data_IF_638032117486
#
_entry.id   IF_638032117486
#
_cell.length_a   1.000
_cell.length_b   1.000
_cell.length_c   1.000
_cell.angle_alpha   90.00
_cell.angle_beta   90.00
_cell.angle_gamma   90.00
#
_symmetry.space_group_name_H-M   'P 1'
#
loop_
_entity.id
_entity.type
_entity.pdbx_description
1 polymer ?
#
# COMPACT_ATOMS: atom_id res chain seq x y z
N UNK A 1 -19.18 14.95 -26.09
CA UNK A 1 -18.08 13.48 -26.64
C UNK A 1 -17.99 11.93 -26.35
N UNK A 2 -18.29 11.13 -27.21
CA UNK A 2 -18.70 10.04 -27.27
C UNK A 2 -17.83 9.17 -27.10
N UNK A 3 -17.93 8.54 -25.61
CA UNK A 3 -16.90 7.79 -24.61
C UNK A 3 -16.97 6.01 -25.53
N UNK A 4 -16.25 5.68 -26.15
CA UNK A 4 -16.02 4.80 -26.66
C UNK A 4 -15.47 3.79 -25.67
N UNK A 5 -15.94 2.72 -25.01
CA UNK A 5 -15.29 1.67 -24.36
C UNK A 5 -14.59 0.47 -24.88
N UNK A 6 -14.56 0.75 -26.11
CA UNK A 6 -13.53 -0.23 -26.74
C UNK A 6 -11.84 0.28 -26.78
N UNK A 7 -11.78 1.57 -26.98
CA UNK A 7 -10.88 2.23 -27.00
C UNK A 7 -10.18 2.23 -25.66
N UNK A 8 -11.17 1.88 -24.17
CA UNK A 8 -10.38 2.07 -22.75
C UNK A 8 -9.97 0.39 -22.80
N UNK A 9 -11.10 -0.50 -23.05
CA UNK A 9 -10.36 -2.07 -23.01
C UNK A 9 -9.08 -1.87 -23.99
N UNK A 10 -8.84 -1.15 -25.20
CA UNK A 10 -7.75 -1.84 -26.27
C UNK A 10 -6.46 -0.95 -25.48
N UNK A 11 -6.97 0.14 -24.68
CA UNK A 11 -5.25 0.79 -23.85
C UNK A 11 -5.25 -0.23 -22.96
N UNK A 12 -5.86 -0.58 -22.03
CA UNK A 12 -5.73 -1.53 -20.95
C UNK A 12 -5.39 -2.86 -21.42
N UNK A 13 -5.85 -3.60 -22.10
CA UNK A 13 -4.90 -4.76 -23.33
C UNK A 13 -3.78 -4.42 -23.77
N UNK A 14 -3.17 -3.25 -24.21
CA UNK A 14 -2.08 -2.52 -24.70
C UNK A 14 -0.83 -2.71 -23.20
N UNK A 15 -1.27 -2.01 -22.41
CA UNK A 15 -0.62 -1.51 -21.13
C UNK A 15 -0.49 -2.88 -20.57
N UNK A 16 -0.90 -4.46 -20.62
CA UNK A 16 -0.90 -5.70 -20.19
C UNK A 16 0.45 -5.91 -20.68
N UNK A 17 0.90 -5.39 -22.55
CA UNK A 17 1.81 -6.37 -23.24
C UNK A 17 2.88 -5.53 -23.49
N UNK A 18 3.37 -3.92 -23.10
CA UNK A 18 4.34 -3.14 -22.83
C UNK A 18 4.79 -3.42 -21.65
N UNK A 19 5.00 -4.09 -20.63
CA UNK A 19 5.67 -4.48 -19.45
C UNK A 19 6.69 -5.78 -19.36
N UNK A 20 6.47 -6.20 -20.54
CA UNK A 20 7.56 -7.37 -20.51
C UNK A 20 9.01 -7.32 -21.52
N UNK A 21 9.57 -6.99 -20.52
CA UNK A 21 10.91 -6.91 -21.59
C UNK A 21 11.36 -8.35 -20.07
N UNK A 22 11.37 -9.46 -20.82
CA UNK A 22 12.66 -10.49 -20.36
C UNK A 22 13.35 -10.48 -20.95
N UNK A 23 14.26 -10.41 -20.57
CA UNK A 23 15.97 -11.03 -20.88
C UNK A 23 15.99 -12.45 -21.06
N UNK A 24 16.11 -12.98 -22.01
CA UNK A 24 16.20 -13.92 -22.62
C UNK A 24 17.60 -14.51 -22.66
N UNK A 25 17.96 -15.84 -21.83
CA UNK A 25 19.35 -16.09 -21.87
C UNK A 25 19.69 -16.37 -23.48
N UNK A 26 21.06 -16.05 -23.75
CA UNK A 26 22.00 -16.37 -24.93
C UNK A 26 21.22 -18.16 -25.27
N UNK A 27 20.85 -18.47 -26.20
CA UNK A 27 20.61 -19.92 -26.83
C UNK A 27 21.88 -20.81 -27.01
N UNK A 28 22.89 -19.99 -26.92
CA UNK A 28 24.30 -20.30 -27.70
C UNK A 28 25.12 -20.92 -26.95
N UNK A 29 24.48 -20.82 -25.34
CA UNK A 29 25.15 -21.20 -24.54
C UNK A 29 24.90 -22.77 -23.93
N UNK A 30 23.65 -23.26 -24.03
CA UNK A 30 23.21 -24.56 -23.90
C UNK A 30 23.52 -25.58 -24.45
N UNK A 31 24.23 -24.95 -26.42
CA UNK A 31 24.46 -26.08 -27.14
C UNK A 31 25.88 -27.08 -27.42
N UNK A 32 27.17 -26.51 -26.63
CA UNK A 32 28.33 -26.44 -26.99
C UNK A 32 28.88 -28.03 -26.40
N UNK A 33 28.31 -28.84 -25.44
CA UNK A 33 28.94 -29.77 -25.31
C UNK A 33 28.23 -31.06 -25.42
N UNK A 34 27.15 -31.69 -26.73
CA UNK A 34 27.33 -33.17 -26.93
C UNK A 34 27.48 -32.98 -28.33
N UNK A 35 28.92 -33.93 -28.64
CA UNK A 35 29.14 -34.36 -29.89
C UNK A 35 29.77 -35.64 -29.63
N UNK A 36 29.21 -36.67 -29.49
CA UNK A 36 29.51 -38.24 -30.46
C UNK A 36 28.08 -39.09 -30.35
N UNK A 37 28.11 -40.04 -31.17
CA UNK A 37 27.10 -40.27 -31.33
C UNK A 37 27.04 -41.98 -30.83
N UNK A 38 26.37 -42.61 -30.42
CA UNK A 38 26.09 -44.06 -30.08
C UNK A 38 24.88 -44.49 -30.01
N UNK A 39 24.97 -45.65 -30.77
CA UNK A 39 23.48 -46.23 -31.36
C UNK A 39 22.47 -46.39 -30.79
N UNK A 40 21.12 -45.79 -31.34
CA UNK A 40 20.01 -44.90 -30.16
C UNK A 40 18.89 -45.63 -29.80
N UNK A 41 18.65 -46.41 -28.17
CA UNK A 41 17.18 -46.53 -28.12
C UNK A 41 16.49 -45.61 -28.06
N UNK A 42 14.84 -45.89 -29.07
CA UNK A 42 14.00 -45.41 -29.05
C UNK A 42 13.30 -44.41 -27.86
N UNK A 43 13.86 -44.29 -26.70
CA UNK A 43 13.56 -43.70 -25.56
C UNK A 43 14.32 -42.59 -25.12
N UNK A 44 15.36 -42.13 -25.23
CA UNK A 44 15.44 -41.01 -25.21
C UNK A 44 15.52 -39.62 -25.31
N UNK A 45 14.30 -39.31 -26.66
CA UNK A 45 13.90 -38.16 -26.67
C UNK A 45 12.11 -38.00 -25.95
N UNK A 46 12.04 -38.94 -25.54
CA UNK A 46 10.92 -39.00 -24.75
C UNK A 46 11.46 -38.55 -23.28
N UNK A 47 12.43 -38.96 -22.59
CA UNK A 47 13.27 -38.53 -21.09
C UNK A 47 13.73 -37.54 -21.27
N UNK A 48 14.24 -37.08 -22.11
CA UNK A 48 14.54 -35.70 -22.74
C UNK A 48 13.67 -35.10 -22.63
N UNK A 49 12.26 -34.94 -23.49
CA UNK A 49 11.05 -33.72 -23.13
C UNK A 49 10.52 -33.95 -21.86
N UNK A 50 10.01 -35.32 -21.15
CA UNK A 50 10.10 -35.03 -19.76
C UNK A 50 10.94 -34.39 -19.09
N UNK A 51 11.82 -34.53 -18.97
CA UNK A 51 13.09 -33.84 -18.44
C UNK A 51 12.90 -32.02 -18.66
N UNK A 52 12.90 -31.90 -19.81
CA UNK A 52 12.67 -30.37 -20.06
C UNK A 52 11.58 -30.26 -19.57
N UNK A 53 9.81 -30.49 -19.37
CA UNK A 53 8.41 -30.39 -19.38
C UNK A 53 9.05 -30.31 -17.66
N UNK A 54 9.56 -31.15 -16.73
CA UNK A 54 10.03 -31.02 -15.31
C UNK A 54 10.27 -30.10 -15.00
N UNK A 55 11.67 -29.58 -15.54
CA UNK A 55 12.59 -28.51 -15.62
C UNK A 55 11.67 -27.14 -15.82
N UNK A 56 10.80 -27.23 -16.65
CA UNK A 56 10.05 -26.19 -16.80
C UNK A 56 8.90 -25.83 -15.79
N UNK A 57 7.97 -27.02 -15.39
CA UNK A 57 7.43 -27.00 -14.39
C UNK A 57 8.14 -26.29 -12.59
N UNK A 58 9.26 -27.31 -12.95
CA UNK A 58 9.95 -27.11 -11.33
C UNK A 58 10.27 -25.27 -11.52
N UNK A 59 10.30 -24.96 -12.72
CA UNK A 59 11.30 -23.26 -12.75
C UNK A 59 9.53 -22.60 -12.67
N UNK A 60 8.52 -23.22 -12.94
CA UNK A 60 7.16 -22.54 -12.74
C UNK A 60 6.74 -22.42 -11.61
N UNK A 61 7.16 -23.27 -10.91
CA UNK A 61 6.62 -23.78 -9.31
C UNK A 61 7.38 -23.06 -8.65
N UNK A 62 9.25 -23.04 -8.17
CA UNK A 62 9.75 -22.54 -7.86
C UNK A 62 9.57 -21.03 -7.20
N UNK A 63 9.77 -20.84 -6.15
CA UNK A 63 9.34 -19.19 -5.72
C UNK A 63 10.28 -18.21 -5.69
N UNK A 64 11.76 -19.15 -5.66
CA UNK A 64 12.79 -18.59 -5.06
C UNK A 64 14.23 -18.45 -6.27
N UNK A 65 13.99 -19.16 -7.52
CA UNK A 65 15.10 -18.97 -8.68
C UNK A 65 15.55 -17.81 -9.51
N UNK A 66 14.42 -16.91 -9.17
CA UNK A 66 14.92 -15.57 -9.65
C UNK A 66 14.87 -14.44 -8.59
N UNK A 67 14.09 -14.57 -7.91
CA UNK A 67 13.79 -13.49 -6.41
C UNK A 67 14.90 -13.90 -5.50
N UNK A 68 15.87 -12.28 -5.70
CA UNK A 68 16.84 -12.08 -4.65
C UNK A 68 15.97 -10.81 -3.81
N UNK A 69 15.94 -10.82 -3.02
CA UNK A 69 15.69 -9.79 -1.88
C UNK A 69 16.28 -8.82 -2.36
N UNK A 70 15.86 -7.33 -3.00
CA UNK A 70 16.49 -6.17 -3.48
C UNK A 70 17.77 -5.96 -2.57
N UNK A 71 18.73 -5.58 -2.58
CA UNK A 71 19.71 -5.67 -1.88
C UNK A 71 19.50 -4.33 -1.33
N UNK A 72 19.66 -4.36 0.37
CA UNK A 72 19.76 -3.20 0.65
C UNK A 72 20.47 -2.03 0.33
N UNK A 73 19.22 -0.80 0.08
CA UNK A 73 20.28 -0.12 -0.84
C UNK A 73 21.03 0.91 0.16
N UNK A 74 21.94 1.72 -0.04
CA UNK A 74 22.41 2.68 1.24
C UNK A 74 21.57 3.84 1.29
N UNK A 75 20.64 3.90 2.11
CA UNK A 75 19.63 4.74 2.43
C UNK A 75 18.09 4.78 1.92
N UNK A 76 17.15 5.46 2.70
CA UNK A 76 15.59 5.65 2.23
C UNK A 76 15.46 6.22 0.54
N UNK A 77 15.17 5.50 -0.71
CA UNK A 77 14.70 5.86 -1.71
C UNK A 77 12.77 6.04 -1.53
N UNK A 78 12.65 7.27 -1.80
CA UNK A 78 11.15 7.81 -2.45
C UNK A 78 11.57 8.27 -3.96
N UNK A 79 10.53 7.32 -4.49
CA UNK A 79 10.70 7.39 -6.00
C UNK A 79 9.99 8.37 -6.76
N UNK A 80 10.25 8.87 -7.70
CA UNK A 80 10.13 10.22 -8.51
C UNK A 80 9.37 9.94 -9.24
N UNK A 81 8.33 8.47 -9.77
CA UNK A 81 7.08 7.64 -9.80
C UNK A 81 6.63 6.87 -9.47
N UNK A 82 5.37 6.51 -9.39
CA UNK A 82 4.58 5.02 -9.09
C UNK A 82 4.66 4.46 -9.40
N UNK A 83 4.65 2.99 -9.58
CA UNK A 83 4.21 2.00 -10.62
C UNK A 83 2.82 1.84 -10.68
N UNK A 84 2.27 1.83 -12.35
CA UNK A 84 0.72 1.40 -12.59
C UNK A 84 0.42 0.32 -11.99
N UNK A 85 -0.76 0.01 -11.58
CA UNK A 85 -1.68 -0.80 -11.65
C UNK A 85 -1.10 -2.48 -12.54
N UNK A 86 -0.85 -3.24 -11.16
CA UNK A 86 -0.65 -4.90 -12.02
C UNK A 86 -1.02 -5.81 -11.04
N UNK A 87 -2.08 -6.69 -11.90
CA UNK A 87 -2.20 -8.11 -10.93
C UNK A 87 -1.17 -8.76 -10.85
N UNK A 88 -0.36 -9.24 -11.39
CA UNK A 88 1.21 -9.96 -11.37
C UNK A 88 1.97 -9.27 -10.19
N UNK A 89 2.11 -8.26 -9.59
CA UNK A 89 2.56 -7.67 -8.40
C UNK A 89 1.86 -9.05 -7.48
N UNK A 90 3.34 -9.15 -6.78
CA UNK A 90 3.25 -10.41 -6.05
C UNK A 90 2.58 -10.14 -4.03
N UNK A 91 1.85 -10.66 -3.69
CA UNK A 91 1.68 -10.33 -2.37
C UNK A 91 2.85 -10.16 -1.12
N UNK A 92 2.46 -9.95 -0.34
CA UNK A 92 3.41 -9.56 0.70
C UNK A 92 3.65 -10.85 1.27
N UNK A 93 2.58 -11.89 1.70
CA UNK A 93 2.61 -13.23 1.88
C UNK A 93 3.49 -14.33 1.16
N UNK A 94 3.41 -13.91 -0.09
CA UNK A 94 4.56 -15.00 -0.89
C UNK A 94 5.62 -14.44 -1.12
N UNK A 95 6.07 -12.71 -1.25
CA UNK A 95 7.62 -12.33 -1.23
C UNK A 95 7.12 -11.21 -0.59
N UNK A 96 7.77 -11.25 0.26
CA UNK A 96 8.31 -9.83 1.36
C UNK A 96 9.17 -8.75 1.12
N UNK A 97 8.32 -7.74 1.39
CA UNK A 97 8.70 -6.25 -0.01
C UNK A 97 10.33 -5.92 1.49
N UNK A 98 10.45 -6.45 2.47
CA UNK A 98 11.05 -6.08 3.66
C UNK A 98 10.14 -4.25 3.96
N UNK A 99 11.53 -3.29 4.53
CA UNK A 99 10.78 -2.32 5.10
C UNK A 99 10.30 -1.56 3.54
N UNK A 100 9.10 -0.73 4.05
CA UNK A 100 8.17 -0.37 3.18
C UNK A 100 8.64 1.38 3.65
N UNK A 101 9.01 2.42 2.32
CA UNK A 101 8.84 3.98 2.62
C UNK A 101 7.47 4.27 2.54
N UNK A 102 6.45 4.09 1.51
CA UNK A 102 5.14 4.28 1.20
C UNK A 102 4.39 3.38 1.09
N UNK A 103 3.38 3.46 1.69
CA UNK A 103 1.68 2.30 0.99
C UNK A 103 0.92 3.33 0.15
N UNK A 104 0.23 2.88 -0.71
CA UNK A 104 -0.97 3.89 -1.62
C UNK A 104 -1.88 2.70 -1.75
N UNK A 105 -3.45 3.36 -2.13
CA UNK A 105 -4.55 2.35 -2.90
C UNK A 105 -4.55 2.47 -4.10
N UNK A 106 -4.38 1.99 -5.07
CA UNK A 106 -4.81 2.07 -6.27
C UNK A 106 -5.60 1.07 -7.05
N UNK A 107 -6.66 1.92 -7.91
CA UNK A 107 -7.88 1.12 -8.51
C UNK A 107 -9.22 2.04 -8.38
N UNK A 108 -9.99 1.71 -9.22
CA UNK A 108 -11.33 2.67 -8.51
C UNK A 108 -12.12 1.69 -7.60
N UNK A 109 -13.24 2.23 -6.91
CA UNK A 109 -14.07 1.42 -6.73
C UNK A 109 -15.00 1.03 -7.22
N UNK A 110 -15.65 -0.04 -6.75
CA UNK A 110 -16.43 -0.77 -8.62
C UNK A 110 -17.01 -2.01 -7.92
N UNK A 111 -17.92 -2.12 -8.62
CA UNK A 111 -18.76 -3.76 -8.08
C UNK A 111 -18.01 -4.89 -8.22
N UNK A 112 -18.19 -5.69 -7.13
CA UNK A 112 -17.20 -6.55 -6.35
C UNK A 112 -16.42 -7.36 -7.80
N UNK A 113 -17.26 -7.85 -9.12
CA UNK A 113 -16.63 -8.97 -10.12
C UNK A 113 -15.49 -7.56 -11.03
N UNK A 114 -15.44 -6.51 -10.91
CA UNK A 114 -14.76 -5.49 -11.53
C UNK A 114 -13.70 -5.30 -10.46
N UNK A 115 -13.93 -5.52 -9.15
CA UNK A 115 -12.76 -5.24 -8.41
C UNK A 115 -11.21 -4.56 -8.58
N UNK A 116 -10.96 -3.74 -8.49
CA UNK A 116 -9.58 -3.25 -9.08
C UNK A 116 -8.94 -2.80 -7.73
N UNK A 117 -9.54 -2.26 -6.92
CA UNK A 117 -8.35 -1.38 -5.43
C UNK A 117 -7.78 -2.94 -4.99
N UNK A 118 -6.15 -2.16 -4.79
CA UNK A 118 -5.10 -3.17 -4.61
C UNK A 118 -4.51 -1.82 -3.50
N UNK A 119 -4.03 -2.58 -2.27
CA UNK A 119 -2.89 -1.45 -1.58
C UNK A 119 -1.49 -2.51 -1.65
N UNK A 120 -0.82 -1.45 -1.74
CA UNK A 120 0.49 -1.42 -2.21
C UNK A 120 1.52 -0.84 -1.23
N UNK A 121 1.98 -1.53 -1.21
CA UNK A 121 3.68 -1.40 -0.30
C UNK A 121 4.73 -1.49 -0.91
N UNK A 122 5.49 0.12 -0.73
CA UNK A 122 6.67 0.32 -1.59
C UNK A 122 7.67 0.21 -0.83
N UNK A 123 8.79 -0.69 -1.27
CA UNK A 123 10.40 -0.72 -0.24
C UNK A 123 10.94 0.11 0.01
N UNK A 124 11.98 0.50 0.97
CA UNK A 124 12.68 0.97 1.23
C UNK A 124 13.36 1.97 0.49
N UNK A 125 13.87 0.52 -0.86
CA UNK A 125 14.39 1.20 -1.86
C UNK A 125 13.45 1.60 -3.10
N UNK A 126 12.77 2.59 -3.04
CA UNK A 126 11.73 2.90 -3.72
C UNK A 126 11.10 2.01 -5.18
N UNK A 127 11.84 0.93 -5.09
CA UNK A 127 11.64 0.27 -6.58
C UNK A 127 11.16 -0.99 -6.18
N UNK A 128 10.95 -2.06 -5.16
CA UNK A 128 9.93 -3.03 -4.82
C UNK A 128 8.77 -2.80 -4.28
N UNK A 129 7.57 -3.07 -5.28
CA UNK A 129 6.67 -3.23 -4.86
C UNK A 129 5.56 -4.60 -5.03
N UNK A 130 4.80 -5.12 -4.03
CA UNK A 130 4.09 -5.95 -3.53
C UNK A 130 2.84 -5.17 -2.87
N UNK A 131 1.70 -6.26 -3.24
CA UNK A 131 0.40 -6.00 -2.88
C UNK A 131 0.02 -6.74 -1.30
N UNK A 132 -0.50 -5.79 -0.47
CA UNK A 132 -1.05 -6.10 0.82
C UNK A 132 -2.10 -6.83 0.95
N UNK A 133 -2.31 -8.55 0.54
CA UNK A 133 -2.93 -8.99 0.43
C UNK A 133 -3.86 -9.38 1.25
N UNK A 134 -3.48 -9.31 2.95
CA UNK A 134 -4.23 -8.99 3.92
C UNK A 134 -5.18 -7.88 3.71
N UNK A 135 -5.28 -6.73 3.44
CA UNK A 135 -6.39 -5.82 3.33
C UNK A 135 -7.63 -6.18 2.19
N UNK A 136 -6.79 -6.58 0.87
CA UNK A 136 -8.05 -7.34 -0.04
C UNK A 136 -8.88 -8.01 1.16
N UNK A 137 -8.47 -9.19 1.43
CA UNK A 137 -8.91 -10.32 2.34
C UNK A 137 -9.85 -9.41 3.49
N UNK A 138 -10.03 -8.95 3.98
CA UNK A 138 -10.15 -8.14 5.00
C UNK A 138 -11.19 -7.16 4.20
N UNK A 139 -11.07 -6.80 3.41
CA UNK A 139 -11.90 -6.07 2.38
C UNK A 139 -13.45 -6.08 2.47
N UNK A 140 -14.15 -5.19 1.50
CA UNK A 140 -15.96 -5.60 1.89
C UNK A 140 -16.30 -4.77 0.75
N UNK A 141 -17.55 -4.84 1.01
CA UNK A 141 -18.79 -3.69 0.60
C UNK A 141 -18.93 -2.28 1.33
N UNK A 142 -18.63 -1.79 0.60
CA UNK A 142 -18.69 0.26 0.70
C UNK A 142 -20.17 0.28 0.29
N UNK A 143 -20.90 1.54 0.47
CA UNK A 143 -21.87 2.29 0.44
C UNK A 143 -22.13 2.77 -1.04
N UNK A 144 -23.11 2.92 -1.92
CA UNK A 144 -23.96 1.62 -2.28
C UNK A 144 -23.14 1.29 -3.31
N UNK A 145 -22.79 -0.54 -3.25
CA UNK A 145 -22.30 -1.35 -4.27
C UNK A 145 -20.85 -1.16 -5.06
N UNK A 146 -19.96 -0.44 -4.26
CA UNK A 146 -18.60 -0.50 -4.54
C UNK A 146 -17.83 -1.38 -3.46
N UNK A 147 -17.09 -2.20 -3.84
CA UNK A 147 -15.74 -2.98 -3.14
C UNK A 147 -14.52 -2.05 -2.70
N UNK A 148 -14.14 -2.21 -1.96
CA UNK A 148 -12.83 -1.87 -0.92
C UNK A 148 -12.45 -2.56 -0.24
N UNK A 149 -10.59 -2.43 -0.34
CA UNK A 149 -10.14 -3.25 0.38
C UNK A 149 -10.00 -2.49 1.84
N UNK A 150 -9.62 -2.88 2.98
CA UNK A 150 -9.83 -2.61 4.63
C UNK A 150 -8.38 -1.38 4.48
N UNK A 151 -8.62 -0.73 5.36
CA UNK A 151 -7.91 0.37 5.61
C UNK A 151 -7.00 -0.18 6.44
N UNK A 152 -5.51 0.04 5.62
CA UNK A 152 -4.25 -0.18 6.18
C UNK A 152 -3.89 1.23 6.36
N UNK A 153 -2.64 1.04 7.61
CA UNK A 153 -2.00 1.99 8.24
C UNK A 153 -0.22 1.42 8.22
N UNK A 154 0.57 2.41 7.62
CA UNK A 154 1.97 1.62 7.30
C UNK A 154 2.51 2.86 8.76
N UNK A 155 3.45 1.55 9.45
CA UNK A 155 3.94 1.93 10.89
C UNK A 155 5.18 2.73 10.24
N UNK A 156 5.63 3.93 11.37
CA UNK A 156 6.56 4.78 11.02
C UNK A 156 8.16 4.27 10.76
N UNK A 157 8.40 3.02 11.46
CA UNK A 157 9.48 2.22 10.72
C UNK A 157 9.32 1.63 9.34
N UNK A 158 8.41 1.62 8.97
CA UNK A 158 7.96 0.94 8.12
C UNK A 158 8.12 -0.70 7.69
N UNK A 159 8.15 -1.57 8.97
CA UNK A 159 8.21 -3.02 9.00
C UNK A 159 7.09 -3.31 8.99
N UNK A 160 6.26 -2.66 9.48
CA UNK A 160 4.51 -3.42 10.06
C UNK A 160 3.67 -2.59 9.15
N UNK A 161 2.45 -3.29 8.81
CA UNK A 161 1.31 -2.35 8.34
C UNK A 161 -0.10 -3.54 9.50
N UNK A 162 -0.64 -2.38 10.08
CA UNK A 162 -2.00 -2.52 10.41
C UNK A 162 -3.04 -2.36 9.38
N UNK A 163 -4.06 -3.80 9.12
CA UNK A 163 -4.95 -3.77 8.50
C UNK A 163 -6.10 -3.62 9.58
N UNK A 164 -7.22 -3.12 9.56
CA UNK A 164 -8.82 -3.11 9.90
C UNK A 164 -9.68 -4.23 9.50
N UNK A 165 -10.89 -3.52 9.22
CA UNK A 165 -12.07 -4.47 8.89
C UNK A 165 -12.69 -3.65 8.29
N UNK A 166 -13.60 -3.39 6.87
CA UNK A 166 -14.60 -2.92 6.78
C UNK A 166 -16.24 -3.60 6.90
N UNK A 167 -15.86 -5.06 7.73
CA UNK A 167 -16.89 -5.52 8.03
C UNK A 167 -16.97 -5.29 9.47
N UNK A 168 -18.52 -6.02 10.12
CA UNK A 168 -18.05 -6.69 11.87
C UNK A 168 -17.20 -7.70 11.89
N UNK A 169 -15.64 -7.24 12.58
CA UNK A 169 -14.67 -7.71 13.09
C UNK A 169 -14.54 -7.85 14.49
N UNK A 170 -13.63 -8.48 15.37
CA UNK A 170 -13.17 -8.58 16.54
C UNK A 170 -11.62 -8.63 16.65
N UNK A 171 -11.02 -8.53 15.57
CA UNK A 171 -9.66 -8.25 15.98
C UNK A 171 -9.14 -7.22 14.74
N UNK A 172 -8.18 -6.90 14.97
CA UNK A 172 -6.62 -6.07 14.13
C UNK A 172 -5.77 -6.73 13.54
N UNK A 173 -5.50 -6.81 12.54
CA UNK A 173 -4.43 -7.42 11.96
C UNK A 173 -3.14 -6.80 11.81
N UNK A 174 -2.22 -7.30 11.91
CA UNK A 174 -0.25 -6.50 12.01
C UNK A 174 0.06 -7.52 11.04
N UNK A 175 0.58 -7.01 9.81
CA UNK A 175 1.13 -7.58 8.72
C UNK A 175 2.83 -7.33 8.97
N UNK A 176 3.80 -7.67 9.12
CA UNK A 176 5.54 -8.17 9.27
C UNK A 176 5.72 -8.02 7.89
N UNK A 177 6.50 -6.71 6.91
CA UNK A 177 6.55 -6.64 5.62
C UNK A 177 8.00 -7.60 5.40
N UNK A 178 8.82 -7.67 6.67
CA UNK A 178 9.72 -8.91 6.63
C UNK A 178 9.97 -9.83 6.32
N UNK A 179 9.09 -10.49 7.05
CA UNK A 179 8.51 -12.22 6.71
C UNK A 179 6.87 -12.04 6.32
N UNK A 180 6.33 -11.77 5.92
CA UNK A 180 4.88 -11.36 5.13
C UNK A 180 4.28 -12.04 6.56
N UNK A 181 4.37 -11.93 7.82
CA UNK A 181 3.06 -13.32 8.37
C UNK A 181 2.51 -11.77 9.46
N UNK A 182 1.33 -12.48 9.32
CA UNK A 182 -0.08 -11.63 9.88
C UNK A 182 -0.27 -12.36 11.29
N UNK A 183 0.07 -11.07 12.17
CA UNK A 183 -0.16 -11.42 13.38
C UNK A 183 -2.01 -10.59 13.81
N UNK A 184 -2.88 -11.16 14.77
CA UNK A 184 -4.27 -10.35 14.75
C UNK A 184 -4.41 -10.15 16.45
N UNK A 185 -5.01 -9.12 16.96
CA UNK A 185 -4.92 -8.97 17.64
C UNK A 185 -6.43 -8.84 18.35
N UNK A 186 -6.84 -8.46 19.51
CA UNK A 186 -8.59 -8.41 19.76
C UNK A 186 -8.50 -6.91 19.73
N UNK A 187 -10.35 -6.93 19.49
CA UNK A 187 -10.80 -5.36 19.74
C UNK A 187 -11.15 -5.62 20.73
N UNK A 188 -11.26 -4.46 21.83
CA UNK A 188 -12.30 -3.94 22.72
C UNK A 188 -13.98 -4.36 22.01
N UNK A 189 -14.16 -4.10 21.08
CA UNK A 189 -15.71 -4.15 21.12
C UNK A 189 -15.86 -5.04 19.24
N UNK A 190 -16.93 -5.13 18.75
CA UNK A 190 -17.11 -5.75 17.32
C UNK A 190 -17.56 -4.71 17.15
N UNK A 191 -16.91 -4.77 15.50
CA UNK A 191 -17.71 -3.31 14.49
C UNK A 191 -16.65 -3.31 12.67
N UNK A 192 -16.80 -2.38 12.31
CA UNK A 192 -15.74 -1.66 11.35
C UNK A 192 -14.31 -1.19 11.90
N UNK A 193 -13.31 -2.12 12.01
CA UNK A 193 -12.16 -1.64 12.70
C UNK A 193 -11.47 -1.10 11.79
N UNK A 194 -10.68 0.50 12.73
CA UNK A 194 -10.18 1.55 11.26
C UNK A 194 -8.79 1.70 12.32
N UNK A 195 -7.33 1.24 11.56
CA UNK A 195 -6.71 1.88 12.35
C UNK A 195 -6.30 3.37 12.09
N UNK A 196 -5.71 4.30 13.13
CA UNK A 196 -5.73 5.73 12.65
C UNK A 196 -4.37 6.07 13.12
N UNK A 197 -3.44 6.02 14.08
CA UNK A 197 -2.25 6.44 14.22
C UNK A 197 -1.24 5.05 15.30
N UNK A 198 0.15 5.02 14.35
CA UNK A 198 0.76 4.65 15.43
C UNK A 198 1.65 4.92 16.38
N UNK A 199 1.93 4.74 17.48
CA UNK A 199 3.37 5.31 18.37
C UNK A 199 4.57 5.41 17.47
N UNK A 200 5.41 6.04 17.84
CA UNK A 200 6.68 6.37 17.17
C UNK A 200 7.44 4.98 16.81
N UNK A 201 7.91 4.46 18.34
CA UNK A 201 8.31 3.85 18.70
C UNK A 201 8.07 2.56 17.75
N UNK A 202 6.74 2.25 17.20
CA UNK A 202 5.67 1.47 16.59
C UNK A 202 5.51 0.19 17.85
N UNK A 203 5.53 0.29 18.70
CA UNK A 203 4.55 -0.56 19.81
C UNK A 203 3.55 -0.44 20.10
N UNK A 204 2.59 1.01 19.36
CA UNK A 204 1.35 1.21 20.30
C UNK A 204 0.58 1.92 18.66
N UNK A 205 -0.76 1.14 18.78
CA UNK A 205 -1.44 1.73 17.50
C UNK A 205 -3.20 2.59 18.33
N UNK A 206 -3.65 3.11 18.13
CA UNK A 206 -4.80 3.71 18.06
C UNK A 206 -5.48 3.35 16.89
N UNK A 207 -6.60 2.92 17.25
CA UNK A 207 -7.79 2.46 16.44
C UNK A 207 -9.14 2.77 16.70
N UNK A 208 -9.86 2.81 16.09
CA UNK A 208 -11.46 2.69 16.16
C UNK A 208 -12.53 1.92 15.89
N UNK A 209 -13.64 1.28 16.49
CA UNK A 209 -14.36 0.11 16.48
C UNK A 209 -15.84 0.73 16.25
N UNK A 210 -16.12 0.74 14.68
CA UNK A 210 -17.54 1.15 14.59
C UNK A 210 -17.72 2.74 14.89
N UNK A 211 -19.01 3.31 15.31
CA UNK A 211 -19.32 4.93 16.40
C UNK A 211 -19.13 4.56 17.59
N UNK A 212 -18.46 3.23 18.48
CA UNK A 212 -18.60 2.80 19.25
C UNK A 212 -17.14 3.32 20.11
N UNK A 213 -16.50 2.95 20.24
CA UNK A 213 -14.52 3.46 20.67
C UNK A 213 -13.81 3.53 20.07
N UNK A 214 -12.81 4.66 20.68
CA UNK A 214 -11.15 4.47 20.45
C UNK A 214 -10.49 4.10 21.40
N UNK A 215 -9.83 3.23 20.93
CA UNK A 215 -8.92 2.44 21.97
C UNK A 215 -7.36 2.39 21.35
N UNK A 216 -6.37 2.03 21.96
CA UNK A 216 -5.11 2.06 22.32
C UNK A 216 -4.76 0.84 22.39
N UNK A 217 -4.06 0.06 21.51
CA UNK A 217 -3.68 -1.05 21.39
C UNK A 217 -1.76 -1.55 22.11
N UNK A 218 -1.96 -1.94 22.82
CA UNK A 218 -0.34 -2.00 23.12
C UNK A 218 0.44 -3.92 22.25
N UNK A 219 0.81 -3.40 21.20
CA UNK A 219 1.19 -5.08 20.52
C UNK A 219 2.73 -5.53 21.47
N UNK A 220 2.60 -5.21 22.45
CA UNK A 220 4.31 -5.96 23.20
C UNK A 220 2.77 -6.54 24.21
N UNK A 221 1.94 -6.35 24.90
CA UNK A 221 1.25 -7.03 26.07
C UNK A 221 0.23 -8.09 24.84
N UNK A 222 -0.71 -7.37 23.62
CA UNK A 222 -1.24 -7.47 23.40
C UNK A 222 -3.09 -6.76 23.54
N UNK A 223 -2.99 -6.53 24.06
CA UNK A 223 -4.34 -5.67 25.33
C UNK A 223 -4.21 -4.33 24.38
N UNK A 224 -6.15 -4.23 24.57
CA UNK A 224 -6.84 -2.71 24.52
C UNK A 224 -7.36 -2.31 25.18
N UNK A 225 -6.89 -0.94 25.61
CA UNK A 225 -7.32 0.23 26.29
C UNK A 225 -7.81 1.62 25.91
N UNK A 226 -9.33 1.43 26.33
CA UNK A 226 -10.57 2.58 25.76
C UNK A 226 -10.06 4.01 26.09
N UNK A 227 -9.82 4.68 24.95
CA UNK A 227 -9.45 6.44 25.19
C UNK A 227 -10.87 7.09 25.57
N UNK A 228 -11.82 6.80 24.94
CA UNK A 228 -13.51 7.04 24.92
C UNK A 228 -14.13 7.11 23.74
N UNK A 229 -14.36 7.83 23.47
CA UNK A 229 -15.22 8.31 22.49
C UNK A 229 -14.74 8.15 20.93
N UNK A 230 -15.88 7.72 19.90
CA UNK A 230 -15.44 7.23 18.49
C UNK A 230 -14.71 8.24 17.77
N UNK A 231 -13.37 8.63 17.48
CA UNK A 231 -12.54 9.01 16.79
C UNK A 231 -12.65 8.94 15.19
N UNK A 232 -12.86 10.26 14.73
CA UNK A 232 -12.40 9.96 12.95
C UNK A 232 -11.41 10.08 12.30
N UNK A 233 -10.09 10.54 13.02
CA UNK A 233 -8.42 10.78 13.13
C UNK A 233 -7.75 10.90 14.46
N UNK A 234 -6.09 10.27 14.03
CA UNK A 234 -5.80 10.32 15.58
C UNK A 234 -4.76 10.61 14.79
N UNK A 235 -3.51 11.30 15.93
CA UNK A 235 -2.02 11.40 15.31
C UNK A 235 -1.29 11.21 16.68
N UNK A 236 -0.46 10.23 16.98
CA UNK A 236 0.41 10.38 17.86
C UNK A 236 1.36 11.48 17.93
N UNK A 237 2.06 11.99 18.85
CA UNK A 237 3.21 13.05 19.15
C UNK A 237 4.02 12.27 19.02
N UNK A 238 5.87 12.97 18.97
CA UNK A 238 6.81 12.25 18.38
C UNK A 238 7.31 12.07 19.74
N UNK A 239 6.95 12.74 20.85
CA UNK A 239 7.68 12.12 22.49
C UNK A 239 6.96 10.79 22.59
N UNK A 240 5.71 10.14 22.54
CA UNK A 240 5.17 8.93 22.25
C UNK A 240 3.99 8.60 23.53
N UNK A 241 3.80 10.39 23.89
CA UNK A 241 3.49 10.29 25.24
C UNK A 241 2.21 10.97 24.92
N UNK A 242 1.64 11.53 24.04
CA UNK A 242 0.14 12.61 23.98
C UNK A 242 0.00 11.95 22.52
N UNK A 243 -1.71 11.62 22.29
CA UNK A 243 -2.10 11.52 21.45
C UNK A 243 -3.32 12.27 20.78
N UNK A 244 -3.18 12.85 19.82
CA UNK A 244 -4.13 13.75 19.43
C UNK A 244 -5.30 13.07 18.35
N UNK A 245 -7.06 13.45 19.48
CA UNK A 245 -7.77 12.77 19.01
C UNK A 245 -8.69 13.48 18.28
N UNK A 246 -9.61 13.33 17.09
CA UNK A 246 -10.59 14.62 17.01
C UNK A 246 -11.85 13.38 16.43
N UNK A 247 -12.68 13.59 17.93
CA UNK A 247 -14.00 12.80 17.83
C UNK A 247 -15.59 13.52 16.23
N UNK A 248 -16.06 12.70 16.17
CA UNK A 248 -17.54 12.90 15.71
C UNK A 248 -18.14 14.16 16.22
N UNK A 249 -18.36 15.36 15.30
CA UNK A 249 -19.40 16.25 16.32
C UNK A 249 -20.92 16.16 17.20
N UNK A 250 -20.74 16.91 17.92
CA UNK A 250 -22.15 16.28 18.95
C UNK A 250 -23.36 16.52 18.84
N UNK A 251 -23.53 17.53 17.64
CA UNK A 251 -24.71 18.51 17.30
C UNK A 251 -24.45 18.24 15.76
N UNK A 252 -25.82 18.35 14.82
CA UNK A 252 -25.56 18.67 13.10
C UNK A 252 -25.85 20.05 13.06
N UNK A 253 -26.18 20.91 14.34
CA UNK A 253 -26.78 22.44 13.89
C UNK A 253 -25.35 23.27 13.54
N UNK A 254 -24.78 23.08 14.72
CA UNK A 254 -23.11 23.78 14.49
C UNK A 254 -21.71 22.77 14.61
N UNK A 255 -21.40 22.13 13.81
CA UNK A 255 -20.15 21.01 14.28
C UNK A 255 -18.78 21.75 14.42
N UNK A 256 -18.74 22.34 15.92
CA UNK A 256 -17.77 22.68 16.15
C UNK A 256 -16.61 21.20 16.73
N UNK A 257 -15.85 20.72 15.58
CA UNK A 257 -14.90 19.51 15.72
C UNK A 257 -13.60 20.34 16.47
N UNK A 258 -13.72 19.53 17.92
CA UNK A 258 -12.57 19.27 18.99
C UNK A 258 -11.27 18.68 18.92
N UNK A 259 -10.49 19.03 18.68
CA UNK A 259 -9.01 17.92 18.46
C UNK A 259 -8.26 18.37 20.28
N UNK A 260 -8.84 16.96 20.70
CA UNK A 260 -8.60 16.69 22.18
C UNK A 260 -6.86 15.88 22.25
N UNK A 261 -6.46 16.71 22.78
CA UNK A 261 -4.71 15.92 23.04
C UNK A 261 -4.99 15.68 24.44
N UNK A 262 -4.79 14.01 24.09
CA UNK A 262 -4.76 12.91 25.53
C UNK A 262 -3.09 13.00 25.91
N UNK A 263 -2.98 12.74 27.42
CA UNK A 263 -1.80 12.34 27.68
C UNK A 263 -2.11 11.07 28.31
N UNK A 264 -0.79 10.14 27.97
CA UNK A 264 -1.17 8.70 27.72
C UNK A 264 -0.63 8.26 29.23
N UNK A 265 0.14 9.52 29.82
CA UNK A 265 0.45 8.94 31.47
C UNK A 265 -1.00 9.53 32.61
N UNK A 266 -1.30 9.85 31.90
CA UNK A 266 -2.45 10.81 32.93
C UNK A 266 -2.37 12.35 32.93
N UNK A 267 -3.18 12.80 32.93
CA UNK A 267 -3.49 14.58 33.30
C UNK A 267 -5.06 14.68 32.24
N UNK A 268 -5.38 16.11 32.62
CA UNK A 268 -6.51 16.16 31.78
C UNK A 268 -6.59 16.54 30.26
N UNK A 269 -7.24 15.92 30.02
CA UNK A 269 -6.62 16.60 28.52
C UNK A 269 -7.21 17.96 27.83
N UNK A 270 -6.33 18.28 26.75
CA UNK A 270 -6.17 19.46 26.24
C UNK A 270 -7.29 19.82 25.06
N UNK A 271 -8.05 20.85 24.75
CA UNK A 271 -8.69 20.61 23.59
C UNK A 271 -8.31 21.94 22.79
N UNK A 272 -8.25 22.02 21.85
CA UNK A 272 -8.12 22.44 20.95
C UNK A 272 -9.41 22.75 19.96
N UNK A 273 -9.98 24.41 19.33
CA UNK A 273 -11.41 24.48 18.80
C UNK A 273 -10.56 24.17 17.12
N UNK A 274 -11.01 23.68 16.31
CA UNK A 274 -11.10 23.65 15.08
C UNK A 274 -11.85 24.04 14.05
N UNK A 275 -12.04 25.24 14.01
CA UNK A 275 -12.66 26.22 13.28
C UNK A 275 -13.28 26.01 11.75
N UNK A 276 -14.31 25.19 11.49
CA UNK A 276 -14.86 25.22 10.19
C UNK A 276 -15.21 23.83 9.76
N UNK A 277 -16.46 23.36 9.42
CA UNK A 277 -17.48 22.36 9.07
C UNK A 277 -16.44 21.50 8.24
N UNK A 278 -15.01 21.45 7.68
CA UNK A 278 -14.41 20.97 6.98
C UNK A 278 -13.16 20.08 8.03
N UNK A 279 -12.70 20.87 9.19
CA UNK A 279 -11.36 20.52 9.48
C UNK A 279 -11.13 19.39 10.13
N UNK A 280 -9.81 18.50 9.64
CA UNK A 280 -9.92 17.26 9.98
C UNK A 280 -7.97 17.59 10.68
N UNK A 281 -7.87 16.53 11.70
CA UNK A 281 -6.59 16.30 12.04
C UNK A 281 -6.12 15.32 10.64
N UNK A 282 -5.19 15.82 10.02
CA UNK A 282 -3.90 15.74 8.99
C UNK A 282 -3.26 14.61 8.60
N UNK A 283 -4.26 13.64 9.13
CA UNK A 283 -4.01 11.72 9.18
C UNK A 283 -2.80 11.44 9.98
N UNK A 284 -2.09 10.38 10.26
CA UNK A 284 -1.32 9.70 11.40
C UNK A 284 -0.25 10.71 11.12
N UNK A 285 0.35 11.67 10.11
CA UNK A 285 1.44 12.52 10.02
C UNK A 285 1.61 13.58 10.64
N UNK A 286 0.44 13.74 11.46
CA UNK A 286 0.19 15.13 11.42
C UNK A 286 0.69 16.21 12.31
N UNK A 287 1.57 15.38 13.58
CA UNK A 287 2.26 16.00 14.46
C UNK A 287 3.60 16.55 13.29
N UNK A 288 4.21 17.58 13.66
CA UNK A 288 5.38 18.30 13.58
C UNK A 288 6.97 16.98 14.54
N UNK A 289 7.88 16.47 13.62
CA UNK A 289 9.14 15.79 13.96
C UNK A 289 9.32 16.67 15.45
N UNK A 290 9.10 17.95 15.79
CA UNK A 290 9.62 18.51 16.81
C UNK A 290 8.55 18.45 18.07
N UNK A 291 7.23 18.07 17.20
CA UNK A 291 6.03 18.03 18.40
C UNK A 291 5.90 19.63 18.73
N UNK A 292 5.95 20.37 18.22
CA UNK A 292 5.52 21.62 18.70
C UNK A 292 3.83 22.07 17.86
N UNK A 293 3.55 21.24 16.44
CA UNK A 293 2.94 21.68 15.54
C UNK A 293 1.70 20.46 15.44
N UNK A 294 0.38 20.37 15.54
CA UNK A 294 -0.30 19.80 15.33
C UNK A 294 -1.10 20.44 13.60
N UNK A 295 -0.74 19.98 12.48
CA UNK A 295 -1.37 19.80 11.02
C UNK A 295 -3.23 19.20 10.88
N UNK A 296 -3.67 20.21 10.64
CA UNK A 296 -4.97 20.32 10.24
C UNK A 296 -5.26 20.81 9.29
N UNK A 297 -5.84 19.91 8.33
CA UNK A 297 -6.73 19.36 6.98
C UNK A 297 -8.13 20.15 7.11
N UNK A 298 -8.41 21.08 6.09
CA UNK A 298 -9.88 21.79 5.93
C UNK A 298 -10.01 21.62 4.46
N UNK A 299 -10.80 20.36 4.13
CA UNK A 299 -11.16 20.40 3.08
C UNK A 299 -13.14 21.51 2.59
N UNK A 300 -12.86 22.73 2.77
CA UNK A 300 -13.87 23.40 2.64
C UNK A 300 -15.07 23.50 1.50
N UNK A 301 -15.85 22.61 2.14
CA UNK A 301 -17.36 21.93 0.89
C UNK A 301 -18.30 23.84 1.11
N UNK A 302 -17.80 24.21 0.11
CA UNK A 302 -18.61 25.08 -0.34
C UNK A 302 -18.12 26.34 -1.32
N UNK A 303 -18.46 25.56 -2.35
CA UNK A 303 -17.67 26.92 -3.72
C UNK A 303 -17.13 27.02 -4.09
N UNK A 304 -15.83 26.97 -3.07
CA UNK A 304 -14.37 27.57 -3.73
C UNK A 304 -13.57 25.95 -2.99
N UNK A 305 -12.92 25.46 -4.32
CA UNK A 305 -12.45 23.91 -4.22
C UNK A 305 -10.87 24.01 -3.60
N UNK A 306 -10.61 25.07 -2.30
CA UNK A 306 -9.36 25.56 -1.58
C UNK A 306 -9.63 24.32 -0.51
N UNK A 307 -8.39 23.63 -1.15
CA UNK A 307 -7.78 22.82 0.06
C UNK A 307 -7.37 22.82 0.99
N UNK A 308 -7.12 23.47 2.48
CA UNK A 308 -5.81 24.17 2.84
C UNK A 308 -5.25 22.95 4.20
N UNK A 309 -3.91 23.24 4.23
CA UNK A 309 -3.88 22.63 6.11
C UNK A 309 -2.61 24.15 6.64
N UNK A 310 -4.00 23.94 7.51
CA UNK A 310 -3.54 24.96 8.88
C UNK A 310 -2.74 24.26 9.70
N UNK A 311 -1.40 25.22 10.49
CA UNK A 311 -1.02 24.25 12.04
C UNK A 311 -1.51 25.30 13.23
N UNK A 312 -1.57 24.41 14.22
CA UNK A 312 -2.22 24.48 15.63
C UNK A 312 -1.04 24.44 16.30
N UNK A 313 -0.74 25.06 17.22
CA UNK A 313 0.70 25.05 18.43
C UNK A 313 -0.28 23.97 19.44
N UNK A 314 0.88 23.15 19.67
CA UNK A 314 0.52 21.92 20.44
C UNK A 314 0.27 22.41 22.32
N UNK A 315 0.96 23.18 22.20
CA UNK A 315 1.61 24.12 24.03
C UNK A 315 0.93 25.43 23.40
N UNK A 316 -0.23 25.96 24.32
CA UNK A 316 -0.58 27.15 24.48
C UNK A 316 0.13 28.55 24.80
N UNK A 317 1.39 27.57 25.96
CA UNK A 317 2.34 28.43 26.33
C UNK A 317 3.30 29.25 25.13
N UNK A 318 3.60 28.39 24.13
CA UNK A 318 4.04 28.18 23.06
C UNK A 318 4.12 29.63 22.12
N UNK A 319 4.61 30.43 22.08
CA UNK A 319 4.44 32.20 21.37
C UNK A 319 5.20 31.90 20.10
N UNK A 320 6.00 30.98 19.32
CA UNK A 320 5.84 30.87 18.49
C UNK A 320 5.32 30.79 17.59
N UNK A 321 5.58 31.51 15.95
CA UNK A 321 4.25 31.78 15.23
C UNK A 321 4.64 30.20 14.36
N UNK A 322 2.64 30.14 14.18
CA UNK A 322 2.95 28.69 13.48
C UNK A 322 3.41 28.42 12.28
N UNK A 323 4.03 27.64 11.49
CA UNK A 323 4.19 27.66 9.70
C UNK A 323 2.62 28.43 9.28
N UNK A 324 3.47 28.99 7.81
CA UNK A 324 2.27 29.80 7.29
C UNK A 324 1.19 28.66 6.63
N UNK A 325 -0.13 29.03 6.70
CA UNK A 325 -0.99 27.78 6.16
C UNK A 325 -0.93 27.54 4.41
N UNK A 326 -0.81 26.55 4.36
CA UNK A 326 -0.73 25.94 3.03
C UNK A 326 -2.10 26.00 2.19
N UNK A 327 -2.26 26.61 1.28
CA UNK A 327 -3.60 26.27 0.16
C UNK A 327 -3.48 26.37 -1.02
N UNK A 328 -4.08 25.59 -1.67
CA UNK A 328 -4.68 25.21 -2.77
C UNK A 328 -5.75 24.88 -3.70
N UNK A 329 -6.00 24.92 -4.86
CA UNK A 329 -6.85 24.77 -5.65
C UNK A 329 -7.39 23.72 -5.93
N UNK A 330 -6.80 22.39 -5.04
CA UNK A 330 -6.71 20.87 -5.89
C UNK A 330 -6.64 20.11 -4.47
N UNK A 331 -7.07 18.61 -4.03
CA UNK A 331 -6.80 18.24 -3.04
C UNK A 331 -5.46 17.73 -2.47
N UNK A 332 -5.59 18.13 -1.23
CA UNK A 332 -4.09 17.81 -0.36
C UNK A 332 -3.99 16.73 0.57
N UNK A 333 -3.34 16.32 0.86
CA UNK A 333 -3.25 15.33 2.03
C UNK A 333 -1.75 15.05 2.48
N UNK A 334 -1.28 15.49 3.65
CA UNK A 334 -0.19 14.96 4.33
C UNK A 334 0.37 13.60 4.60
N UNK A 335 1.46 14.06 3.78
CA UNK A 335 2.60 12.52 3.97
C UNK A 335 3.40 12.43 4.96
N UNK A 336 3.60 13.37 5.51
CA UNK A 336 4.81 13.36 6.35
C UNK A 336 5.29 14.48 6.21
N UNK A 337 6.64 14.62 6.95
CA UNK A 337 7.71 15.66 7.42
C UNK A 337 8.65 15.46 6.95
N UNK A 338 9.63 15.85 6.32
CA UNK A 338 11.40 16.15 5.86
C UNK A 338 11.82 16.38 7.28
N UNK A 339 11.38 17.85 7.99
CA UNK A 339 12.12 18.56 8.82
C UNK A 339 10.93 19.25 9.27
N UNK A 340 11.23 19.76 10.58
CA UNK A 340 10.05 20.37 11.32
C UNK A 340 9.39 21.51 10.75
N UNK A 341 9.86 22.54 9.82
CA UNK A 341 9.33 23.03 9.30
C UNK A 341 9.35 22.69 7.70
N UNK A 342 9.03 21.37 7.08
CA UNK A 342 9.42 21.05 5.54
C UNK A 342 8.32 19.79 6.06
N UNK A 343 6.49 20.16 5.76
CA UNK A 343 6.20 19.60 5.41
C UNK A 343 5.59 18.92 4.25
N UNK A 344 5.77 17.53 3.52
CA UNK A 344 5.60 16.67 2.89
C UNK A 344 4.00 16.16 2.46
N UNK A 345 3.25 16.94 1.37
CA UNK A 345 1.91 17.23 0.95
C UNK A 345 1.47 16.44 -0.24
N UNK A 346 0.84 15.81 -0.94
CA UNK A 346 0.07 15.06 -2.17
C UNK A 346 -0.94 16.82 -2.40
N UNK A 347 -0.60 16.83 -4.09
CA UNK A 347 -1.15 17.34 -4.19
C UNK A 347 -1.55 16.85 -5.74
N UNK A 348 -3.46 16.77 -5.82
CA UNK A 348 -3.97 15.99 -6.76
C UNK A 348 -4.17 16.95 -8.02
N UNK A 349 -3.61 16.37 -9.47
CA UNK A 349 -3.29 17.66 -10.69
C UNK A 349 -4.65 17.33 -11.40
N UNK A 350 -4.70 18.11 -12.59
CA UNK A 350 -5.97 18.52 -13.28
C UNK A 350 -6.02 16.91 -14.11
N UNK A 351 -5.58 16.08 -14.32
CA UNK A 351 -5.15 14.78 -14.55
C UNK A 351 -5.52 13.45 -13.91
N UNK A 352 -5.95 13.56 -12.61
CA UNK A 352 -5.80 12.70 -11.53
C UNK A 352 -4.73 12.54 -11.04
N UNK A 353 -3.58 12.67 -11.88
CA UNK A 353 -2.30 12.60 -11.00
C UNK A 353 -2.29 13.18 -9.31
N UNK A 354 -1.50 12.35 -8.80
CA UNK A 354 -1.27 12.89 -7.41
C UNK A 354 0.54 13.26 -7.29
N UNK A 355 0.85 14.27 -7.12
CA UNK A 355 2.55 14.68 -6.78
C UNK A 355 2.34 15.14 -5.55
N UNK A 356 3.83 14.60 -4.61
CA UNK A 356 4.26 14.15 -3.51
C UNK A 356 5.09 15.69 -3.82
N UNK A 357 5.02 16.74 -3.02
CA UNK A 357 5.56 18.20 -3.17
C UNK A 357 5.82 18.60 -1.72
N UNK A 358 6.80 18.99 -1.25
CA UNK A 358 7.67 20.19 -0.27
C UNK A 358 6.55 21.45 -0.12
N UNK A 359 5.88 21.81 0.88
CA UNK A 359 4.62 22.17 0.83
C UNK A 359 5.09 23.62 1.03
N UNK A 360 6.67 23.82 1.21
CA UNK A 360 6.42 25.50 1.50
C UNK A 360 7.65 25.89 -0.18
N UNK A 361 8.28 25.04 -0.70
CA UNK A 361 8.86 25.01 -1.63
C UNK A 361 8.41 24.92 -2.96
N UNK A 362 6.98 23.74 -3.06
CA UNK A 362 6.62 23.64 -4.08
C UNK A 362 7.59 22.54 -4.97
N UNK A 363 7.95 22.15 -4.16
CA UNK A 363 9.12 21.35 -5.07
C UNK A 363 8.64 19.91 -5.30
N UNK A 364 8.72 19.52 -6.70
CA UNK A 364 8.00 18.18 -7.37
C UNK A 364 9.23 17.22 -6.58
N UNK A 365 8.56 16.46 -5.91
CA UNK A 365 9.25 15.19 -5.00
C UNK A 365 9.13 13.98 -6.27
N UNK A 366 8.22 13.64 -6.40
CA UNK A 366 7.67 12.81 -6.64
C UNK A 366 6.23 12.76 -7.80
N UNK A 367 5.67 11.73 -8.66
CA UNK A 367 4.81 11.83 -9.32
C UNK A 367 4.11 10.48 -9.37
N UNK A 368 2.76 10.42 -8.48
CA UNK A 368 2.23 9.35 -8.87
C UNK A 368 1.78 9.43 -10.33
N UNK A 369 2.20 8.76 -11.40
CA UNK A 369 2.05 8.30 -12.51
C UNK A 369 0.21 7.23 -12.28
N UNK A 370 -0.41 7.32 -12.89
CA UNK A 370 -1.35 6.61 -13.33
C UNK A 370 -2.88 6.82 -12.95
N UNK A 371 -3.38 7.74 -13.68
CA UNK A 371 -5.28 7.77 -13.29
C UNK A 371 -5.80 7.99 -12.18
N UNK A 372 -7.12 8.91 -12.17
CA UNK A 372 -7.94 9.48 -11.20
C UNK A 372 -8.01 8.08 -10.36
N UNK A 373 -7.48 6.93 -9.79
CA UNK A 373 -7.73 5.79 -9.44
C UNK A 373 -6.90 5.55 -7.89
N UNK A 374 -5.63 6.55 -7.61
CA UNK A 374 -4.78 6.79 -6.82
C UNK A 374 -4.91 7.15 -5.32
N UNK A 375 -5.33 6.38 -4.67
CA UNK A 375 -5.46 7.49 -3.07
C UNK A 375 -4.70 6.74 -1.71
N UNK A 376 -5.15 7.06 -0.22
CA UNK A 376 -4.83 7.31 0.40
C UNK A 376 -3.08 6.78 0.69
N UNK A 377 -2.40 7.49 0.20
CA UNK A 377 -1.00 7.42 -0.44
C UNK A 377 -0.75 7.94 1.65
N UNK A 378 -0.02 7.21 2.14
CA UNK A 378 0.70 7.39 3.42
C UNK A 378 2.66 6.89 3.12
N UNK A 379 3.03 7.63 3.84
CA UNK A 379 4.58 7.35 4.56
C UNK A 379 5.26 6.61 5.73
N UNK A 380 5.78 6.31 6.09
CA UNK A 380 6.65 5.33 7.03
C UNK A 380 7.42 6.95 7.48
N UNK A 381 6.60 7.15 8.51
CA UNK A 381 7.46 8.59 8.97
C UNK A 381 8.71 8.89 9.51
N UNK A 382 9.00 7.66 9.55
CA UNK A 382 10.60 7.48 10.85
C UNK A 382 11.82 7.38 9.94
N UNK A 383 11.18 7.38 8.27
CA UNK A 383 11.92 6.74 7.31
C UNK A 383 12.16 8.07 6.38
N UNK A 384 11.52 9.04 6.30
CA UNK A 384 10.95 10.48 5.68
C UNK A 384 12.32 11.40 5.91
N UNK A 385 12.89 11.44 7.20
CA UNK A 385 14.15 12.70 7.62
C UNK A 385 15.20 11.57 6.45
N UNK A 386 15.97 12.44 5.96
CA UNK A 386 16.86 11.79 4.95
C UNK A 386 16.53 10.51 3.89
N UNK A 387 15.38 10.95 3.36
CA UNK A 387 14.77 10.03 2.01
C UNK A 387 15.24 11.02 1.11
N UNK A 388 15.92 9.94 -0.07
CA UNK A 388 16.45 10.98 -1.44
C UNK A 388 15.64 10.76 -2.30
N UNK A 389 14.81 11.38 -3.23
CA UNK A 389 14.36 11.13 -4.49
C UNK A 389 14.88 10.63 -5.28
N UNK A 390 14.79 9.55 -6.08
CA UNK A 390 15.72 9.23 -6.75
C UNK A 390 14.34 8.89 -8.68
N UNK A 391 14.67 8.59 -9.65
CA UNK A 391 14.12 8.36 -10.66
C UNK A 391 13.74 6.96 -10.50
N UNK A 392 12.04 6.72 -11.01
CA UNK A 392 11.43 5.23 -11.18
C UNK A 392 11.95 4.71 -11.76
N UNK A 393 12.86 3.67 -11.52
CA UNK A 393 13.71 2.15 -11.99
C UNK A 393 12.40 1.16 -12.69
N UNK A 394 12.41 0.55 -13.25
CA UNK A 394 11.59 -0.75 -13.27
C UNK A 394 11.40 -1.48 -11.68
N UNK A 395 10.09 -1.29 -11.95
CA UNK A 395 9.18 -2.29 -10.76
C UNK A 395 9.47 -3.66 -10.71
N UNK A 396 10.08 -3.84 -9.39
CA UNK A 396 9.97 -5.00 -8.64
C UNK A 396 9.47 -5.65 -8.06
N UNK A 397 8.17 -6.76 -8.76
CA UNK A 397 6.83 -6.83 -8.38
C UNK A 397 7.19 -8.09 -7.88
N UNK A 398 8.02 -8.77 -7.95
CA UNK A 398 8.03 -10.14 -7.00
C UNK A 398 7.76 -11.42 -8.16
N UNK A 399 7.79 -12.66 -7.55
CA UNK A 399 7.65 -13.75 -8.56
C UNK A 399 6.06 -13.61 -9.09
N UNK A 400 5.70 -14.18 -10.14
CA UNK A 400 4.13 -14.31 -10.07
C UNK A 400 3.54 -14.90 -9.31
N UNK A 401 2.37 -14.61 -9.22
CA UNK A 401 1.30 -15.27 -7.80
C UNK A 401 1.04 -16.64 -8.01
N UNK A 402 1.08 -17.30 -6.96
CA UNK A 402 0.66 -18.90 -7.07
C UNK A 402 -0.61 -19.39 -7.79
N UNK A 403 -1.42 -18.60 -8.04
CA UNK A 403 -2.21 -19.30 -8.80
C UNK A 403 -2.08 -18.96 -10.51
N UNK A 404 -1.57 -18.28 -10.58
CA UNK A 404 -1.30 -18.09 -12.32
C UNK A 404 0.42 -19.00 -12.53
N UNK A 405 1.35 -19.34 -11.57
CA UNK A 405 2.15 -20.18 -11.94
C UNK A 405 1.47 -21.62 -11.98
N UNK A 406 0.74 -21.67 -10.97
CA UNK A 406 0.20 -22.77 -11.56
C UNK A 406 -0.57 -23.31 -12.46
N UNK A 407 -1.31 -21.89 -12.88
CA UNK A 407 -1.96 -21.71 -14.38
C UNK A 407 -1.21 -22.28 -15.33
N UNK A 408 0.07 -21.79 -15.45
CA UNK A 408 0.99 -21.77 -16.40
C UNK A 408 1.47 -23.01 -16.37
N UNK A 409 1.72 -23.40 -15.58
CA UNK A 409 1.68 -25.08 -15.35
C UNK A 409 1.06 -26.00 -15.70
N UNK A 410 -0.44 -26.22 -16.05
CA UNK A 410 -1.15 -26.73 -16.16
C UNK A 410 -1.42 -26.54 -17.43
N UNK A 411 -1.34 -25.67 -17.91
CA UNK A 411 -1.02 -25.14 -19.44
C UNK A 411 -0.25 -25.87 -20.39
N UNK A 412 1.30 -26.10 -19.42
CA UNK A 412 2.35 -26.48 -20.08
C UNK A 412 1.93 -27.77 -20.13
N UNK A 413 1.14 -28.79 -19.07
CA UNK A 413 0.88 -30.03 -18.69
C UNK A 413 -0.21 -30.63 -20.03
N UNK A 414 -0.94 -29.52 -19.82
CA UNK A 414 -1.79 -29.99 -21.16
C UNK A 414 -1.62 -29.75 -22.25
N UNK A 415 -0.70 -28.80 -23.01
CA UNK A 415 -0.04 -28.99 -24.47
C UNK A 415 0.74 -30.10 -24.47
N UNK A 416 1.81 -30.57 -23.44
CA UNK A 416 2.45 -31.68 -23.55
C UNK A 416 1.08 -33.30 -23.57
N UNK A 417 0.36 -33.35 -22.58
CA UNK A 417 -0.18 -34.31 -23.02
C UNK A 417 -1.16 -34.42 -24.70
N UNK A 418 -1.59 -33.10 -24.89
CA UNK A 418 -1.91 -32.94 -26.29
C UNK A 418 -1.06 -33.45 -27.41
N UNK A 419 -0.15 -33.08 -27.18
CA UNK A 419 1.37 -33.07 -28.20
C UNK A 419 1.52 -35.09 -27.98
N UNK A 420 1.86 -35.85 -27.37
CA UNK A 420 1.80 -36.78 -26.55
C UNK A 420 0.74 -37.39 -27.41
N UNK A 421 -0.66 -37.64 -27.08
CA UNK A 421 -1.72 -37.71 -27.45
C UNK A 421 -1.66 -37.99 -29.29
N UNK A 422 -1.21 -37.04 -30.19
CA UNK A 422 -1.32 -36.54 -31.42
C UNK A 422 -0.18 -37.61 -31.97
N UNK A 423 1.10 -37.51 -30.75
CA UNK A 423 2.27 -38.64 -31.52
C UNK A 423 1.44 -40.61 -31.25
N UNK A 424 1.26 -40.37 -30.32
CA UNK A 424 0.40 -42.11 -29.80
C UNK A 424 -0.63 -42.69 -31.02
N UNK A 425 -1.30 -41.42 -31.49
CA UNK A 425 -2.19 -41.89 -32.26
C UNK A 425 -1.38 -41.88 -33.37
N UNK A 426 -0.40 -41.11 -34.00
CA UNK A 426 0.16 -40.94 -35.79
C UNK A 426 1.64 -42.30 -35.43
N UNK A 427 1.76 -42.48 -34.52
CA UNK A 427 2.62 -44.34 -33.98
C UNK A 427 1.44 -45.33 -34.59
N UNK A 428 0.55 -45.41 -33.86
CA UNK A 428 -0.63 -46.21 -33.96
C UNK A 428 -0.66 -46.32 -35.65
N UNK A 429 -1.01 -45.55 -36.49
CA UNK A 429 -1.22 -45.66 -37.76
C UNK A 429 -0.33 -46.00 -38.70
N UNK A 430 0.99 -46.15 -38.11
CA UNK A 430 2.06 -46.78 -38.97
C UNK A 430 2.96 -47.95 -39.24
N UNK A 431 1.82 -48.33 -37.89
CA UNK A 431 2.04 -50.03 -37.88
C UNK A 431 0.74 -50.90 -38.18
N UNK A 432 0.35 -50.40 -39.44
CA UNK A 432 -0.27 -51.28 -40.17
C UNK A 432 0.28 -51.49 -41.66
#
# INVERSE_FOLDING_TARGET
MTHDPHARIGAAVRSLADGVHVATPDPAILLARAARPARAGRWRPLLSAAGVLGVLVAAALAPGLLAQPGAPTDGTVLPARLADLSLLTAPVSEAPAGPAVLTYVHGSAGPRWLHTTQTVVVGVDGHTYRRLDEAERRGGPAEPGTWQDAPALLAPDGTRVAVGSVSAARDLAVVDLRTGRTRTHPTTSTGIVRPLAWSPDGTRLVYTTGDTDTALLDLTTGTSTTLGRPALAAAFAPDGRRVAVQGLPETEVEPQRTVRVVDLDGGDPVEFAAAGFGVLVAGPNAWSPDGRWLALADNAGAGKLECRLTFLPTDPADRTPPPAPVATAQEIALVGWAAPDRPLITQGGATGHRTIVEAFDLRRLSTVDGSSSTYDLQAAAGLLPGARVAPAGAAERGPWPVWLRLAAAAGVLTVAGLVWLLWSRRSRQTRF
#
